data_IF_401969439321
#
_entry.id   IF_401969439321
#
_cell.length_a   1.000
_cell.length_b   1.000
_cell.length_c   1.000
_cell.angle_alpha   90.00
_cell.angle_beta   90.00
_cell.angle_gamma   90.00
#
_symmetry.space_group_name_H-M   'P 1'
#
loop_
_entity.id
_entity.type
_entity.pdbx_description
1 polymer ?
#
# COMPACT_ATOMS: atom_id res chain seq x y z
N UNK A 1 -0.81 14.06 5.56
CA UNK A 1 -0.05 12.67 4.51
C UNK A 1 -0.82 12.22 4.19
N UNK A 2 -1.09 11.72 3.00
CA UNK A 2 -1.41 10.57 2.04
C UNK A 2 -1.02 8.91 1.32
N UNK A 3 -1.52 8.09 1.69
CA UNK A 3 -0.58 6.42 1.18
C UNK A 3 -1.33 5.68 0.40
N UNK A 4 -0.52 5.47 -0.77
CA UNK A 4 -0.81 4.36 -1.54
C UNK A 4 -0.38 3.09 -0.65
N UNK A 5 -1.03 2.53 -0.36
CA UNK A 5 -0.51 1.13 -0.20
C UNK A 5 -0.80 -0.26 -0.53
N UNK A 6 -0.13 0.32 -2.01
CA UNK A 6 -0.03 -0.89 -3.17
C UNK A 6 0.95 -2.45 -2.88
N UNK A 7 0.14 -3.50 -3.44
CA UNK A 7 0.94 -4.87 -3.49
C UNK A 7 2.10 -4.72 -3.56
N UNK A 8 2.72 -4.13 -5.07
CA UNK A 8 3.68 -3.81 -5.50
C UNK A 8 4.61 -2.65 -4.97
N UNK A 9 4.14 -1.21 -4.88
CA UNK A 9 5.07 -0.70 -4.48
C UNK A 9 4.19 0.47 -3.56
N UNK A 10 4.45 0.81 -2.42
CA UNK A 10 3.94 1.96 -1.41
C UNK A 10 4.10 3.48 -1.79
N UNK A 11 3.59 4.48 -2.31
CA UNK A 11 3.46 5.60 -2.31
C UNK A 11 3.15 6.72 -1.24
N UNK A 12 4.09 7.81 -1.23
CA UNK A 12 3.55 8.62 0.15
C UNK A 12 3.53 9.98 -0.66
N UNK A 13 2.06 10.39 -0.51
CA UNK A 13 2.31 12.21 -0.99
C UNK A 13 2.20 13.12 0.19
N UNK A 14 2.80 14.10 0.05
CA UNK A 14 2.79 15.12 0.79
C UNK A 14 2.75 15.99 0.49
N UNK A 15 2.24 17.82 0.51
CA UNK A 15 2.83 19.15 0.39
C UNK A 15 2.66 19.14 -1.04
N UNK A 16 1.99 18.93 -1.84
CA UNK A 16 1.30 18.77 -3.37
C UNK A 16 2.33 17.88 -4.11
N UNK A 17 3.22 17.10 -3.68
CA UNK A 17 4.19 15.85 -3.85
C UNK A 17 4.21 14.99 -3.93
N UNK A 18 4.57 13.76 -4.40
CA UNK A 18 4.99 11.98 -3.76
C UNK A 18 6.57 12.46 -3.63
N UNK A 19 6.30 12.04 -2.11
CA UNK A 19 7.98 12.49 -1.39
C UNK A 19 8.51 10.88 -1.13
N UNK A 20 7.22 9.69 -1.17
CA UNK A 20 8.19 8.00 -1.52
C UNK A 20 8.01 7.61 -2.30
N UNK A 21 8.33 6.55 -3.07
CA UNK A 21 7.86 5.51 -3.90
C UNK A 21 8.64 4.74 -3.42
N UNK A 22 9.01 3.70 -3.16
CA UNK A 22 9.28 2.59 -2.79
C UNK A 22 8.92 1.04 -2.86
N UNK A 23 9.17 0.20 -3.23
CA UNK A 23 8.44 -1.25 -3.42
C UNK A 23 8.47 -1.93 -2.01
N UNK A 24 6.84 -2.48 -2.06
CA UNK A 24 6.48 -3.07 -0.58
C UNK A 24 6.92 -4.43 -0.15
N UNK A 25 8.09 -4.51 0.18
CA UNK A 25 9.35 -5.37 -0.10
C UNK A 25 9.91 -5.03 1.84
N UNK A 26 9.73 -5.87 2.49
CA UNK A 26 10.97 -6.07 4.06
C UNK A 26 11.71 -7.27 4.07
N UNK A 27 13.30 -7.14 4.03
CA UNK A 27 14.01 -8.32 4.41
C UNK A 27 13.94 -8.13 6.10
N UNK A 28 13.68 -9.43 6.43
CA UNK A 28 13.79 -10.03 8.03
C UNK A 28 15.03 -10.79 8.42
N UNK A 29 15.36 -10.65 9.36
CA UNK A 29 16.34 -11.48 9.84
C UNK A 29 16.31 -12.61 10.66
N UNK A 30 16.02 -14.17 10.91
CA UNK A 30 15.49 -14.97 11.95
C UNK A 30 16.61 -15.34 12.63
N UNK A 31 16.59 -14.93 14.02
CA UNK A 31 17.72 -15.29 14.97
C UNK A 31 17.53 -16.30 15.56
N UNK A 32 18.44 -17.47 15.91
CA UNK A 32 17.80 -18.59 16.59
C UNK A 32 17.72 -18.57 17.72
N UNK A 33 16.42 -18.98 18.18
CA UNK A 33 15.98 -18.92 19.80
C UNK A 33 15.14 -17.08 20.29
N UNK A 34 15.25 -16.11 19.16
CA UNK A 34 14.31 -15.37 19.22
C UNK A 34 12.99 -15.26 18.84
N UNK A 35 11.71 -14.64 19.24
CA UNK A 35 10.78 -14.62 19.51
C UNK A 35 9.85 -13.85 18.18
N UNK A 36 10.85 -12.94 17.77
CA UNK A 36 10.55 -12.22 16.89
C UNK A 36 11.76 -11.81 15.81
N UNK A 37 11.27 -11.58 14.61
CA UNK A 37 12.13 -11.34 13.95
C UNK A 37 12.36 -10.02 13.56
N UNK A 38 14.01 -9.68 13.45
CA UNK A 38 14.11 -8.26 12.90
C UNK A 38 14.37 -7.98 11.68
N UNK A 39 13.44 -6.73 11.57
CA UNK A 39 13.27 -5.80 9.99
C UNK A 39 15.17 -5.02 9.61
N UNK A 40 15.73 -5.84 8.46
CA UNK A 40 17.22 -5.27 8.48
C UNK A 40 16.98 -4.39 7.30
N UNK A 41 15.93 -4.19 6.40
CA UNK A 41 15.95 -3.69 5.31
C UNK A 41 14.40 -3.42 5.03
N UNK A 42 13.61 -2.11 3.98
CA UNK A 42 13.04 -2.01 3.75
C UNK A 42 13.13 -1.34 2.34
N UNK A 43 11.87 -1.58 1.57
CA UNK A 43 11.83 -0.73 0.11
C UNK A 43 12.88 -1.27 -0.99
N UNK A 44 13.81 -0.62 -1.70
CA UNK A 44 14.25 -0.92 -2.86
C UNK A 44 15.03 -1.91 -2.51
N UNK A 45 16.30 -1.83 -1.37
CA UNK A 45 16.98 -2.46 -0.61
C UNK A 45 16.70 -3.91 0.06
N UNK A 46 15.83 -3.86 0.37
CA UNK A 46 14.82 -5.11 0.93
C UNK A 46 14.76 -6.29 -0.76
N UNK A 47 13.62 -5.15 -2.06
CA UNK A 47 13.86 -5.88 -3.41
C UNK A 47 15.08 -6.29 -3.56
N UNK A 48 15.90 -5.88 -3.40
CA UNK A 48 17.30 -6.24 -3.92
C UNK A 48 17.59 -7.59 -3.24
N UNK A 49 16.90 -7.97 -1.80
CA UNK A 49 17.44 -9.02 -1.28
C UNK A 49 16.71 -10.20 -2.06
N UNK A 50 16.04 -10.06 -2.57
CA UNK A 50 14.83 -11.23 -3.23
C UNK A 50 15.48 -12.26 -3.66
N UNK A 51 15.21 -13.60 -3.47
CA UNK A 51 15.74 -14.46 -3.89
C UNK A 51 17.43 -14.94 -3.90
N UNK A 52 18.35 -13.81 -2.70
CA UNK A 52 19.86 -13.67 -2.82
C UNK A 52 19.85 -13.51 -1.08
N UNK A 53 18.90 -14.13 -0.61
CA UNK A 53 19.22 -14.39 0.86
C UNK A 53 20.03 -15.59 1.45
N UNK A 54 20.94 -15.12 2.35
CA UNK A 54 20.81 -16.63 3.14
C UNK A 54 19.76 -17.03 4.45
N UNK A 55 20.05 -18.59 4.79
CA UNK A 55 18.48 -19.17 4.93
C UNK A 55 18.44 -18.44 6.51
N UNK A 56 18.89 -17.33 7.00
CA UNK A 56 18.35 -16.88 8.13
C UNK A 56 18.32 -15.27 8.00
N UNK A 57 18.22 -15.13 6.80
CA UNK A 57 17.32 -13.85 6.05
C UNK A 57 16.22 -14.19 5.28
N UNK A 58 14.81 -13.36 5.32
CA UNK A 58 14.14 -13.63 4.20
C UNK A 58 13.76 -12.45 3.81
N UNK A 59 13.24 -11.94 2.80
CA UNK A 59 12.81 -11.26 2.02
C UNK A 59 11.31 -11.33 1.66
N UNK A 60 10.39 -10.67 2.05
CA UNK A 60 8.83 -11.05 1.93
C UNK A 60 8.22 -9.76 1.54
N UNK A 61 6.67 -9.56 0.59
CA UNK A 61 5.96 -8.67 0.29
C UNK A 61 5.19 -9.42 1.45
N UNK A 62 4.61 -7.55 2.13
CA UNK A 62 3.66 -8.13 3.51
C UNK A 62 2.27 -7.60 2.53
N UNK A 63 2.44 -7.05 1.61
CA UNK A 63 1.14 -7.12 0.58
C UNK A 63 0.61 -7.68 -0.21
N UNK A 64 -0.45 -8.68 -0.53
CA UNK A 64 -0.86 -9.43 -1.36
C UNK A 64 -2.12 -9.33 -2.21
N UNK A 65 -2.07 -9.41 -3.21
CA UNK A 65 -3.58 -9.27 -4.06
C UNK A 65 -4.59 -7.77 -3.37
N UNK A 66 -3.80 -6.55 -2.92
CA UNK A 66 -4.55 -5.38 -2.35
C UNK A 66 -4.75 -5.94 -1.07
N UNK A 67 -4.39 -6.55 -0.09
CA UNK A 67 -4.82 -6.88 1.40
C UNK A 67 -3.26 -7.07 1.57
N UNK A 68 -3.54 -6.67 3.33
CA UNK A 68 -2.49 -6.92 4.12
C UNK A 68 -2.14 -8.56 4.24
N UNK A 69 -1.18 -9.26 4.12
CA UNK A 69 -1.04 -10.96 4.05
C UNK A 69 -0.06 -10.77 5.92
N UNK A 70 0.33 -9.82 6.17
CA UNK A 70 0.98 -10.33 7.54
C UNK A 70 0.97 -8.23 7.89
N UNK A 71 0.64 -8.91 9.39
CA UNK A 71 -0.39 -7.57 9.58
C UNK A 71 1.34 -6.57 10.12
N UNK A 72 2.16 -7.23 11.53
CA UNK A 72 3.37 -6.85 11.58
C UNK A 72 4.36 -6.74 11.09
N UNK A 73 4.72 -7.42 9.55
CA UNK A 73 5.79 -6.75 8.76
C UNK A 73 5.19 -5.61 8.06
N UNK A 74 3.54 -5.40 7.74
CA UNK A 74 2.91 -3.84 7.10
C UNK A 74 3.10 -3.02 7.98
N UNK A 75 2.69 -3.12 9.51
CA UNK A 75 3.02 -1.87 10.25
C UNK A 75 4.33 -1.41 10.68
N UNK A 76 5.14 -2.50 10.70
CA UNK A 76 6.69 -2.03 10.47
C UNK A 76 7.64 -1.61 9.13
N UNK A 77 6.99 -1.56 8.31
CA UNK A 77 7.34 -1.12 6.82
C UNK A 77 6.35 -0.36 6.68
N UNK A 78 5.63 0.62 7.21
CA UNK A 78 4.84 2.13 7.52
C UNK A 78 5.49 2.88 8.28
N UNK A 79 6.07 2.52 9.22
CA UNK A 79 6.55 2.49 10.54
C UNK A 79 7.94 3.41 9.75
N UNK A 80 8.74 3.03 9.09
CA UNK A 80 10.01 3.10 8.53
C UNK A 80 9.48 4.10 7.37
N UNK A 81 8.82 3.79 6.38
CA UNK A 81 8.26 5.03 5.67
C UNK A 81 7.90 6.24 5.78
N UNK A 82 7.07 6.39 7.08
CA UNK A 82 6.48 7.09 7.83
C UNK A 82 7.80 8.07 8.01
N UNK A 83 8.58 7.58 8.99
CA UNK A 83 10.08 8.15 9.51
C UNK A 83 10.51 8.28 8.39
N UNK A 84 10.71 7.65 7.68
CA UNK A 84 11.63 8.73 6.01
C UNK A 84 11.24 10.06 5.79
N UNK A 85 10.28 9.92 5.84
CA UNK A 85 9.10 11.13 5.13
C UNK A 85 9.50 12.47 6.43
N UNK A 86 8.65 12.05 7.51
CA UNK A 86 8.76 12.87 8.37
C UNK A 86 9.72 13.85 9.04
N UNK A 87 10.36 14.90 9.21
CA UNK A 87 11.12 15.08 9.64
C UNK A 87 11.19 15.23 10.89
N UNK A 88 12.06 13.72 11.97
CA UNK A 88 12.25 13.41 13.21
C UNK A 88 12.81 14.70 13.86
N UNK A 89 11.53 15.50 14.73
CA UNK A 89 11.62 16.21 15.99
C UNK A 89 11.26 15.87 16.90
N UNK A 90 11.84 16.38 18.37
CA UNK A 90 11.12 15.81 19.47
C UNK A 90 10.09 16.21 20.03
N UNK A 91 9.36 16.67 19.05
CA UNK A 91 7.84 17.70 19.27
C UNK A 91 7.00 17.63 18.27
N UNK A 92 7.43 16.31 17.13
CA UNK A 92 6.52 16.56 15.72
C UNK A 92 5.60 15.32 16.25
N UNK A 93 3.90 16.25 15.99
CA UNK A 93 2.94 15.67 16.39
C UNK A 93 2.61 14.91 15.12
N UNK A 94 2.05 13.47 15.38
CA UNK A 94 1.56 12.32 14.88
C UNK A 94 1.12 12.47 13.93
N UNK A 95 1.54 12.06 12.62
CA UNK A 95 0.46 12.40 11.06
C UNK A 95 -1.19 12.24 11.38
N UNK A 96 -1.92 12.80 10.58
CA UNK A 96 -3.45 12.23 10.33
C UNK A 96 -3.18 12.06 9.17
N UNK A 97 -3.12 10.77 8.92
CA UNK A 97 -3.19 9.57 7.28
C UNK A 97 -4.50 9.23 6.51
N UNK A 98 -4.18 9.61 5.47
CA UNK A 98 -5.30 8.97 4.54
C UNK A 98 -5.10 8.14 3.89
N UNK A 99 -5.30 6.82 3.47
CA UNK A 99 -5.19 5.58 2.67
C UNK A 99 -6.10 4.67 1.85
N UNK A 100 -5.44 4.83 0.60
CA UNK A 100 -5.98 4.50 -0.43
C UNK A 100 -6.32 2.39 -0.16
N UNK A 101 -7.41 2.47 -0.04
CA UNK A 101 -7.89 0.75 0.03
C UNK A 101 -8.59 0.16 -1.09
N UNK A 102 -9.28 -0.76 -1.78
CA UNK A 102 -9.49 -1.76 -2.81
C UNK A 102 -11.00 -1.65 -2.47
N UNK A 103 -11.69 -1.19 -3.89
CA UNK A 103 -13.59 -1.04 -3.46
C UNK A 103 -13.77 -2.73 -2.84
N UNK A 104 -12.83 -3.92 -3.37
CA UNK A 104 -13.53 -4.84 -3.33
C UNK A 104 -13.20 -5.35 -1.15
N UNK A 105 -12.24 -4.28 -0.78
CA UNK A 105 -12.04 -4.55 0.63
C UNK A 105 -13.65 -5.23 1.92
N UNK A 106 -13.01 -5.83 2.57
CA UNK A 106 -13.29 -6.16 3.48
C UNK A 106 -13.38 -5.44 4.87
N UNK A 107 -14.68 -5.06 5.77
CA UNK A 107 -14.28 -4.38 6.88
C UNK A 107 -13.15 -4.71 7.55
N UNK A 108 -12.91 -6.14 6.98
CA UNK A 108 -11.82 -6.58 8.41
C UNK A 108 -10.05 -6.06 7.61
N UNK A 109 -10.57 -6.34 6.90
CA UNK A 109 -9.59 -5.79 5.72
C UNK A 109 -9.27 -4.33 5.90
N UNK A 110 -10.22 -3.93 5.94
CA UNK A 110 -9.84 -1.88 6.34
C UNK A 110 -9.80 -1.81 7.60
N UNK A 111 -9.93 -2.87 8.64
CA UNK A 111 -9.69 -2.86 10.13
C UNK A 111 -8.01 -3.05 10.22
N UNK A 112 -7.69 -3.67 9.20
CA UNK A 112 -6.70 -4.37 9.35
C UNK A 112 -5.27 -2.86 9.22
N UNK A 113 -5.91 -2.48 7.37
CA UNK A 113 -5.30 -1.50 7.49
C UNK A 113 -5.17 -0.45 8.38
N UNK A 114 -6.22 0.54 9.10
CA UNK A 114 -6.11 1.40 9.73
C UNK A 114 -5.45 0.96 11.14
N UNK A 115 -5.24 -0.03 11.67
CA UNK A 115 -4.56 -0.77 13.08
C UNK A 115 -3.40 -0.52 13.04
N UNK A 116 -2.82 -1.30 11.42
CA UNK A 116 -1.36 -1.01 10.94
C UNK A 116 -0.90 0.30 10.83
N UNK A 117 -1.43 1.04 10.23
CA UNK A 117 -1.15 2.55 10.18
C UNK A 117 -1.20 3.24 11.84
N UNK A 118 -1.82 3.37 12.63
CA UNK A 118 -1.92 3.85 14.07
C UNK A 118 -0.80 2.97 14.68
N UNK A 119 -0.46 1.70 15.01
CA UNK A 119 0.83 1.08 15.06
C UNK A 119 1.73 1.54 14.55
N UNK A 120 1.61 2.23 13.69
CA UNK A 120 2.94 2.74 12.56
C UNK A 120 3.25 4.28 13.41
N UNK A 121 1.99 4.71 14.09
CA UNK A 121 2.43 5.85 14.82
C UNK A 121 1.20 7.16 14.22
N UNK A 122 0.39 7.03 13.38
CA UNK A 122 -0.75 7.61 12.86
C UNK A 122 -1.43 8.20 14.09
N UNK A 123 -1.87 9.07 14.21
CA UNK A 123 -3.20 9.64 15.10
C UNK A 123 -4.56 9.35 15.10
N UNK A 124 -4.29 9.86 13.60
CA UNK A 124 -5.75 9.91 13.14
C UNK A 124 -5.83 9.07 11.57
N UNK A 125 -6.47 7.93 11.18
CA UNK A 125 -6.78 7.46 9.66
C UNK A 125 -7.89 7.30 9.31
N UNK A 126 -7.79 7.75 7.85
CA UNK A 126 -8.88 7.82 6.90
C UNK A 126 -8.70 6.83 5.79
N UNK A 127 -9.95 6.59 5.41
CA UNK A 127 -9.63 5.57 4.11
C UNK A 127 -10.57 6.44 3.04
N UNK A 128 -9.72 6.17 1.78
CA UNK A 128 -10.70 6.37 0.48
C UNK A 128 -9.93 4.98 -0.67
N UNK A 129 -11.33 5.00 -1.41
CA UNK A 129 -11.29 4.07 -2.45
C UNK A 129 -10.23 4.41 -3.58
N UNK A 130 -9.31 3.56 -3.82
CA UNK A 130 -8.55 3.52 -5.06
C UNK A 130 -8.94 4.32 -6.39
N UNK A 131 -10.08 3.79 -6.80
CA UNK A 131 -10.10 4.14 -8.40
C UNK A 131 -11.24 5.68 -7.80
N UNK A 132 -11.48 6.39 -6.53
CA UNK A 132 -11.97 7.56 -6.44
C UNK A 132 -10.86 8.49 -6.29
N UNK A 133 -9.98 8.49 -5.26
CA UNK A 133 -8.43 8.70 -5.56
C UNK A 133 -7.55 8.48 -6.66
N UNK A 134 -7.68 7.66 -7.63
CA UNK A 134 -7.13 8.27 -9.07
C UNK A 134 -7.46 8.96 -9.76
N UNK A 135 -8.99 9.11 -9.45
CA UNK A 135 -10.06 10.18 -10.34
C UNK A 135 -9.34 11.29 -9.77
N UNK A 136 -9.42 11.61 -8.58
CA UNK A 136 -9.00 13.15 -8.34
C UNK A 136 -7.90 13.25 -8.25
N UNK A 137 -6.93 12.78 -8.51
CA UNK A 137 -5.16 12.65 -9.08
C UNK A 137 -5.30 12.87 -9.99
N UNK A 138 -6.34 12.44 -11.24
CA UNK A 138 -6.41 12.50 -12.49
C UNK A 138 -7.03 13.95 -13.05
N UNK A 139 -7.72 14.63 -11.49
CA UNK A 139 -7.68 15.99 -12.21
C UNK A 139 -9.48 15.57 -12.98
N UNK A 140 -10.44 14.60 -12.82
CA UNK A 140 -11.43 14.25 -13.80
C UNK A 140 -12.76 14.72 -13.02
N UNK A 141 -13.65 15.54 -13.74
CA UNK A 141 -15.07 16.22 -12.92
C UNK A 141 -16.10 15.33 -12.71
N UNK A 142 -15.38 14.76 -11.54
CA UNK A 142 -16.44 13.76 -10.91
C UNK A 142 -17.79 14.40 -10.39
N UNK A 143 -17.67 15.71 -9.99
CA UNK A 143 -18.67 16.29 -9.32
C UNK A 143 -19.72 16.93 -9.85
N UNK A 144 -19.81 16.12 -11.55
CA UNK A 144 -21.09 16.37 -12.29
C UNK A 144 -21.72 15.36 -12.36
N UNK A 145 -22.68 15.60 -12.92
CA UNK A 145 -23.81 14.21 -13.01
C UNK A 145 -23.45 13.06 -13.67
N UNK A 146 -22.56 13.61 -14.84
CA UNK A 146 -22.07 12.70 -15.63
C UNK A 146 -21.15 11.52 -15.25
N UNK A 147 -21.33 10.39 -15.90
CA UNK A 147 -20.59 9.20 -15.54
C UNK A 147 -18.96 9.59 -15.75
N UNK A 148 -18.09 9.97 -14.90
CA UNK A 148 -16.48 9.05 -15.11
C UNK A 148 -16.16 8.00 -14.95
N UNK A 149 -15.48 6.86 -15.52
CA UNK A 149 -15.15 5.74 -15.65
C UNK A 149 -13.40 5.54 -14.76
N UNK A 150 -13.08 5.13 -14.29
CA UNK A 150 -11.78 4.82 -14.01
C UNK A 150 -11.48 3.59 -14.14
N UNK A 151 -10.44 2.98 -14.69
CA UNK A 151 -9.52 1.60 -14.65
C UNK A 151 -8.48 1.59 -14.55
N UNK A 152 -8.27 1.15 -13.18
CA UNK A 152 -7.00 1.45 -12.25
C UNK A 152 -6.58 -0.27 -11.96
N UNK A 153 -4.93 -0.36 -12.78
CA UNK A 153 -4.48 -2.04 -12.70
C UNK A 153 -3.37 -1.47 -11.59
N UNK A 154 -3.19 -2.15 -10.48
CA UNK A 154 -2.35 -2.28 -9.99
C UNK A 154 -1.51 -3.32 -9.80
N UNK A 155 -0.08 -4.14 -8.68
CA UNK A 155 0.47 -5.33 -8.73
C UNK A 155 -0.39 -6.29 -8.62
N UNK A 156 -0.81 -5.96 -7.68
CA UNK A 156 -1.94 -7.47 -6.85
C UNK A 156 -3.59 -7.13 -7.57
N UNK A 157 -3.76 -6.04 -7.76
CA UNK A 157 -5.70 -6.02 -8.07
C UNK A 157 -5.53 -4.92 -9.29
N UNK A 158 -6.67 -5.26 -10.06
CA UNK A 158 -7.49 -4.08 -11.05
C UNK A 158 -8.96 -3.75 -10.78
N UNK A 159 -9.10 -2.88 -10.63
CA UNK A 159 -10.40 -2.23 -10.45
C UNK A 159 -10.90 -1.28 -11.77
N UNK A 160 -12.35 -0.79 -11.80
CA UNK A 160 -13.31 -0.32 -12.29
C UNK A 160 -14.14 0.29 -11.23
N UNK A 161 -13.90 1.71 -11.68
CA UNK A 161 -15.28 2.31 -11.01
C UNK A 161 -16.11 3.42 -12.04
N UNK A 162 -17.05 3.34 -11.96
CA UNK A 162 -17.90 4.78 -12.65
C UNK A 162 -18.36 5.34 -11.43
N UNK A 163 -17.85 6.75 -11.20
CA UNK A 163 -18.39 7.97 -10.52
C UNK A 163 -19.00 8.93 -11.07
N UNK A 164 -19.97 9.75 -10.31
CA UNK A 164 -21.06 10.96 -10.48
C UNK A 164 -21.25 12.00 -8.95
N UNK A 165 -21.24 12.60 -9.23
CA UNK A 165 -21.74 13.45 -8.04
C UNK A 165 -21.09 13.05 -6.74
N UNK A 166 -19.68 13.15 -7.03
CA UNK A 166 -18.29 13.08 -6.27
C UNK A 166 -19.12 11.31 -5.33
N UNK A 167 -19.49 10.39 -5.98
CA UNK A 167 -19.83 9.40 -5.13
C UNK A 167 -19.08 8.10 -5.81
N UNK A 168 -19.15 6.84 -5.84
CA UNK A 168 -19.09 5.53 -6.83
C UNK A 168 -20.38 5.16 -6.94
N UNK A 169 -20.88 5.39 -8.36
CA UNK A 169 -22.04 4.66 -8.88
C UNK A 169 -22.20 2.77 -8.69
N UNK A 170 -21.07 2.82 -9.22
CA UNK A 170 -20.77 1.26 -9.44
C UNK A 170 -18.96 0.80 -9.82
N UNK A 171 -19.00 -0.24 -9.06
CA UNK A 171 -17.14 -0.85 -8.84
C UNK A 171 -17.66 -1.88 -8.60
N UNK A 172 -16.05 -2.15 -9.70
CA UNK A 172 -15.68 -3.91 -9.52
C UNK A 172 -14.24 -4.47 -9.12
N UNK A 173 -13.81 -5.33 -8.15
CA UNK A 173 -12.45 -5.33 -8.11
C UNK A 173 -12.13 -6.86 -8.56
N UNK A 174 -11.04 -7.18 -9.17
CA UNK A 174 -10.44 -8.74 -9.52
C UNK A 174 -9.50 -8.24 -8.68
N UNK A 175 -8.66 -9.85 -8.56
CA UNK A 175 -7.29 -10.20 -7.67
C UNK A 175 -6.52 -10.83 -8.91
N UNK A 176 -6.25 -9.73 -9.63
CA UNK A 176 -5.52 -9.76 -11.34
C UNK A 176 -4.91 -8.00 -11.30
N UNK A 177 -3.47 -8.34 -11.42
CA UNK A 177 -2.75 -7.41 -11.26
C UNK A 177 -0.72 -7.83 -12.48
N UNK A 178 -0.98 -6.81 -12.27
CA UNK A 178 0.27 -6.57 -12.68
C UNK A 178 1.86 -8.28 -12.38
N UNK A 179 1.37 -8.81 -11.20
CA UNK A 179 2.22 -9.89 -10.57
C UNK A 179 1.77 -11.14 -11.96
N UNK A 180 0.50 -11.17 -11.57
CA UNK A 180 -0.38 -12.04 -12.48
C UNK A 180 0.28 -12.30 -13.64
N UNK A 181 0.17 -11.21 -14.30
CA UNK A 181 0.37 -11.02 -15.53
C UNK A 181 2.40 -11.22 -16.33
N UNK A 182 3.05 -10.94 -15.04
CA UNK A 182 4.85 -11.55 -15.31
C UNK A 182 4.50 -13.03 -14.95
N UNK A 183 4.16 -13.32 -14.34
CA UNK A 183 3.52 -15.15 -13.91
C UNK A 183 3.48 -15.66 -14.84
N UNK A 184 2.16 -15.21 -15.71
CA UNK A 184 2.02 -15.49 -16.96
C UNK A 184 2.36 -15.59 -18.28
N UNK A 185 3.50 -14.57 -18.53
CA UNK A 185 4.60 -14.38 -19.07
C UNK A 185 5.38 -15.46 -19.02
N UNK A 186 5.91 -15.47 -17.96
CA UNK A 186 7.39 -16.47 -17.30
C UNK A 186 7.09 -18.00 -17.45
N UNK A 187 5.60 -18.25 -17.44
CA UNK A 187 5.11 -19.71 -17.70
C UNK A 187 5.11 -20.10 -19.18
N UNK A 188 4.35 -19.02 -19.53
CA UNK A 188 4.78 -19.35 -21.16
C UNK A 188 6.26 -19.47 -21.93
N UNK A 189 7.27 -18.48 -21.49
CA UNK A 189 8.25 -19.16 -22.18
C UNK A 189 9.17 -19.94 -21.42
#
# INVERSE_FOLDING_TARGET
>A
LSIDLGTANTLIYMDGKVVLNEPSVVALRHEKGALESTVIAVGQDAKNMLGRTPGSIEAIRPMKDGVIADFKVTEKMLQYFMKKVLKSGFFSPSPRVLICVPCGATQVERRAIKESAVGAGARDVYLIEEPMAAALGAGMAIQEASGAMVLDIGGGTSEIAILSLNGIVYSDSLRVGGDVFDDTIVKFI
#
